data_IF_167667403701
#
_entry.id   IF_167667403701
#
_cell.length_a   1.000
_cell.length_b   1.000
_cell.length_c   1.000
_cell.angle_alpha   90.00
_cell.angle_beta   90.00
_cell.angle_gamma   90.00
#
_symmetry.space_group_name_H-M   'P 1'
#
loop_
_entity.id
_entity.type
_entity.pdbx_description
1 polymer ?
#
# COMPACT_ATOMS: atom_id res chain seq x y z
N UNK A 1 -13.91 -13.38 -17.49
CA UNK A 1 -12.52 -13.11 -16.82
C UNK A 1 -12.86 -11.91 -16.31
N UNK A 2 -13.57 -12.29 -15.10
CA UNK A 2 -13.68 -10.99 -13.98
C UNK A 2 -12.68 -10.20 -13.31
N UNK A 3 -12.61 -8.78 -14.44
CA UNK A 3 -11.87 -7.70 -14.13
C UNK A 3 -11.93 -7.13 -12.86
N UNK A 4 -11.11 -8.08 -12.03
CA UNK A 4 -11.11 -7.80 -10.02
C UNK A 4 -9.84 -7.04 -10.39
N UNK A 5 -9.88 -5.39 -11.20
CA UNK A 5 -8.88 -4.46 -11.70
C UNK A 5 -8.23 -4.33 -10.18
N UNK A 6 -8.61 -3.96 -9.31
CA UNK A 6 -7.53 -3.45 -8.27
C UNK A 6 -7.73 -4.59 -7.25
N UNK A 7 -7.66 -5.60 -6.66
CA UNK A 7 -7.56 -6.56 -5.39
C UNK A 7 -6.49 -6.09 -4.94
N UNK A 8 -5.35 -5.29 -5.29
CA UNK A 8 -4.67 -4.66 -4.09
C UNK A 8 -5.30 -3.71 -3.28
N UNK A 9 -5.84 -3.20 -3.85
CA UNK A 9 -7.23 -1.91 -3.36
C UNK A 9 -7.68 -2.34 -2.33
N UNK A 10 -8.28 -3.71 -2.35
CA UNK A 10 -9.35 -4.05 -1.17
C UNK A 10 -8.43 -4.95 0.09
N UNK A 11 -7.03 -5.21 -0.38
CA UNK A 11 -6.44 -5.49 0.62
C UNK A 11 -5.73 -4.78 1.72
N UNK A 12 -5.52 -3.47 1.13
CA UNK A 12 -4.87 -1.98 1.26
C UNK A 12 -6.52 -1.41 2.29
N UNK A 13 -7.41 -1.37 2.56
CA UNK A 13 -8.35 -1.00 2.90
C UNK A 13 -9.01 -2.08 4.01
N UNK A 14 -8.99 -3.80 3.37
CA UNK A 14 -8.70 -4.50 4.78
C UNK A 14 -7.69 -4.33 6.12
N UNK A 15 -6.98 -3.92 5.43
CA UNK A 15 -5.48 -3.03 6.53
C UNK A 15 -5.46 -1.83 6.98
N UNK A 16 -6.24 -0.89 6.28
CA UNK A 16 -6.93 -0.10 7.19
C UNK A 16 -7.64 -0.36 8.10
N UNK A 17 -8.92 -1.03 8.02
CA UNK A 17 -10.21 -1.35 8.78
C UNK A 17 -9.63 -2.47 10.00
N UNK A 18 -9.20 -3.57 9.35
CA UNK A 18 -8.49 -4.29 10.91
C UNK A 18 -7.16 -4.26 11.48
N UNK A 19 -6.04 -3.84 10.91
CA UNK A 19 -4.56 -4.11 11.35
C UNK A 19 -4.67 -2.97 12.72
N UNK A 20 -3.87 -4.17 13.25
CA UNK A 20 -3.69 -3.64 15.04
C UNK A 20 -2.43 -2.56 15.01
N UNK A 21 -2.88 -1.55 15.88
CA UNK A 21 -1.71 0.13 15.77
C UNK A 21 0.03 -0.61 16.16
N UNK A 22 0.06 -1.52 16.14
CA UNK A 22 1.63 -2.83 15.86
C UNK A 22 1.82 -3.49 15.07
N UNK A 23 1.20 -3.27 13.60
CA UNK A 23 1.86 -2.80 12.17
C UNK A 23 2.55 -2.05 11.81
N UNK A 24 3.96 -1.99 12.23
CA UNK A 24 4.59 -1.03 11.80
C UNK A 24 5.34 -1.58 10.59
N UNK A 25 5.46 -3.17 10.24
CA UNK A 25 6.44 -3.58 9.03
C UNK A 25 5.24 -4.52 7.99
N UNK A 26 5.02 -3.59 6.80
CA UNK A 26 4.47 -4.26 5.55
C UNK A 26 5.35 -4.50 4.49
N UNK A 27 4.85 -5.87 3.71
CA UNK A 27 4.99 -5.97 2.39
C UNK A 27 4.36 -6.45 1.75
N UNK A 28 3.80 -5.66 0.75
CA UNK A 28 2.95 -6.71 -0.28
C UNK A 28 3.32 -7.11 -1.59
N UNK A 29 2.89 -7.78 -2.32
CA UNK A 29 2.66 -7.90 -3.63
C UNK A 29 2.65 -7.38 -4.40
N UNK A 30 3.95 -7.18 -5.49
CA UNK A 30 3.68 -6.29 -6.38
C UNK A 30 3.27 -6.55 -8.01
N UNK A 31 2.67 -7.82 -7.96
CA UNK A 31 2.07 -8.75 -8.73
C UNK A 31 0.85 -8.67 -8.92
N UNK A 32 0.17 -7.44 -7.63
CA UNK A 32 -1.10 -7.16 -7.93
C UNK A 32 -1.36 -5.79 -8.31
N UNK A 33 -2.49 -5.49 -8.91
CA UNK A 33 -3.23 -3.96 -9.20
C UNK A 33 -3.17 -3.15 -8.28
N UNK A 34 -3.11 -2.20 -7.68
CA UNK A 34 -2.89 -1.05 -7.03
C UNK A 34 -3.42 0.12 -7.44
N UNK A 35 -4.59 1.25 -7.37
CA UNK A 35 -4.32 2.23 -6.99
C UNK A 35 -3.54 3.34 -6.17
N UNK A 36 -3.29 3.91 -7.30
CA UNK A 36 -2.55 5.62 -6.56
C UNK A 36 -3.62 6.17 -5.45
N UNK A 37 -4.47 6.48 -5.21
CA UNK A 37 -5.51 6.27 -3.94
C UNK A 37 -5.45 5.46 -3.20
N UNK A 38 -5.11 4.63 -3.47
CA UNK A 38 -5.43 3.16 -2.19
C UNK A 38 -4.35 3.35 -1.40
N UNK A 39 -2.72 3.67 -2.30
CA UNK A 39 -1.44 3.80 -1.55
C UNK A 39 -1.27 5.19 -0.58
N UNK A 40 -1.99 6.63 -0.93
CA UNK A 40 -2.58 7.73 -0.55
C UNK A 40 -3.12 7.37 0.95
N UNK A 41 -4.38 7.04 0.41
CA UNK A 41 -5.13 6.33 1.90
C UNK A 41 -4.56 5.25 3.00
N UNK A 42 -3.94 4.38 2.53
CA UNK A 42 -3.46 3.37 3.07
C UNK A 42 -2.00 4.13 4.04
N UNK A 43 -1.36 5.04 3.39
CA UNK A 43 -0.31 6.11 4.40
C UNK A 43 -0.39 6.75 5.12
N UNK A 44 -2.13 7.62 4.85
CA UNK A 44 -1.99 8.46 5.30
C UNK A 44 -3.09 7.96 7.10
N UNK A 45 -3.93 6.64 6.53
CA UNK A 45 -3.95 5.53 7.78
C UNK A 45 -2.78 5.69 8.81
N UNK A 46 -1.55 5.46 8.30
CA UNK A 46 -0.19 4.90 8.82
C UNK A 46 0.34 5.88 9.75
N UNK A 47 0.24 7.46 9.43
CA UNK A 47 0.85 8.28 10.12
C UNK A 47 0.40 8.02 11.45
N UNK A 48 -0.76 7.85 12.05
CA UNK A 48 -0.79 7.61 13.53
C UNK A 48 -0.81 6.11 13.87
N UNK A 49 -0.20 5.44 13.05
CA UNK A 49 0.32 4.01 13.53
C UNK A 49 1.79 3.58 13.70
N UNK A 50 2.44 4.48 12.88
CA UNK A 50 4.04 4.59 13.52
C UNK A 50 4.38 3.42 12.19
N UNK A 51 4.31 3.79 10.87
CA UNK A 51 4.32 2.38 9.83
C UNK A 51 6.52 2.85 9.53
N UNK A 52 7.12 1.88 10.27
CA UNK A 52 8.24 2.17 10.02
C UNK A 52 8.95 1.69 8.74
N UNK A 53 8.48 0.13 8.57
CA UNK A 53 8.85 -0.39 6.87
C UNK A 53 7.79 -0.38 5.91
N UNK A 54 7.80 -0.17 4.52
CA UNK A 54 6.78 -0.29 3.03
C UNK A 54 7.83 -1.09 2.34
N UNK A 55 7.36 -1.96 1.83
CA UNK A 55 7.83 -2.96 0.78
C UNK A 55 6.83 -3.05 0.07
N UNK A 56 7.70 -3.78 -1.28
CA UNK A 56 6.98 -4.36 -2.16
C UNK A 56 8.13 -5.34 -2.78
N UNK A 57 7.50 -6.85 -3.33
CA UNK A 57 8.22 -8.24 -3.50
C UNK A 57 8.34 -8.03 -5.12
N UNK A 58 7.59 -7.08 -6.04
CA UNK A 58 7.97 -7.61 -7.41
C UNK A 58 7.22 -6.31 -7.54
N UNK A 59 7.45 -5.48 -9.12
CA UNK A 59 7.16 -4.16 -10.11
C UNK A 59 6.41 -4.97 -11.23
N UNK A 60 5.78 -5.76 -11.39
CA UNK A 60 4.83 -6.05 -12.50
C UNK A 60 3.68 -4.75 -12.86
N UNK A 61 3.13 -4.96 -11.43
CA UNK A 61 2.01 -3.77 -11.34
C UNK A 61 2.39 -2.45 -11.14
N UNK A 62 3.54 -2.36 -10.93
CA UNK A 62 4.00 -1.27 -10.39
C UNK A 62 4.94 -0.09 -10.67
N UNK A 63 4.16 1.14 -11.24
CA UNK A 63 5.01 2.08 -12.24
C UNK A 63 5.19 3.22 -11.37
N UNK A 64 6.06 3.89 -11.66
CA UNK A 64 6.78 5.39 -11.29
C UNK A 64 6.07 6.25 -10.80
N UNK A 65 4.89 6.43 -10.87
CA UNK A 65 3.73 7.09 -10.05
C UNK A 65 3.19 6.74 -8.84
N UNK A 66 3.22 5.18 -8.49
CA UNK A 66 3.46 4.36 -7.34
C UNK A 66 4.27 4.75 -6.60
N UNK A 67 5.64 4.30 -7.28
CA UNK A 67 7.22 5.18 -6.62
C UNK A 67 7.02 6.15 -6.01
N UNK A 68 6.76 7.21 -6.56
CA UNK A 68 6.35 8.61 -6.17
C UNK A 68 5.99 9.31 -5.27
N UNK A 69 4.83 8.10 -4.88
CA UNK A 69 3.90 8.08 -3.86
C UNK A 69 4.34 7.50 -2.58
N UNK A 70 4.89 5.99 -2.85
CA UNK A 70 5.68 5.91 -1.58
C UNK A 70 6.99 6.33 -1.14
N UNK A 71 7.68 7.32 -1.54
CA UNK A 71 8.36 7.83 -1.68
C UNK A 71 8.38 9.17 -0.83
N UNK A 72 7.14 9.91 -1.22
CA UNK A 72 6.92 10.71 -0.52
C UNK A 72 6.11 10.84 0.74
N UNK A 73 5.83 9.22 1.32
CA UNK A 73 5.65 8.78 2.27
C UNK A 73 6.22 8.11 3.48
N UNK A 74 7.79 7.98 2.84
CA UNK A 74 8.63 7.32 3.49
C UNK A 74 9.50 8.52 4.41
N UNK A 75 9.26 9.50 3.35
CA UNK A 75 10.62 11.12 3.72
C UNK A 75 9.90 11.61 5.25
N UNK A 76 8.83 11.78 5.74
CA UNK A 76 8.04 11.85 6.93
C UNK A 76 8.74 10.93 8.05
#
# INVERSE_FOLDING_TARGET
MNENDNIGDELLDILIRFSPKSLTDVIVGGDWKYSIDAFERFFESCREKNLHYFGITSEDHITEDHKIIIRKYRDL
#
